data_IF_170926441293
#
_entry.id   IF_170926441293
#
_cell.length_a   1.000
_cell.length_b   1.000
_cell.length_c   1.000
_cell.angle_alpha   90.00
_cell.angle_beta   90.00
_cell.angle_gamma   90.00
#
_symmetry.space_group_name_H-M   'P 1'
#
loop_
_entity.id
_entity.type
_entity.pdbx_description
1 polymer ?
#
# COMPACT_ATOMS: atom_id res chain seq x y z
N UNK A 1 -2.56 22.22 6.22
CA UNK A 1 -2.14 21.53 7.71
C UNK A 1 -3.12 21.05 8.52
N UNK A 2 -2.71 20.10 9.18
CA UNK A 2 -3.58 18.83 10.31
C UNK A 2 -3.92 20.41 11.39
N UNK A 3 -5.20 20.47 11.58
CA UNK A 3 -5.56 20.65 12.79
C UNK A 3 -5.46 19.81 14.07
N UNK A 4 -5.16 20.35 15.20
CA UNK A 4 -4.85 19.42 16.14
C UNK A 4 -6.23 18.30 16.97
N UNK A 5 -7.22 18.63 16.68
CA UNK A 5 -8.11 17.97 16.38
C UNK A 5 -8.55 16.78 15.46
N UNK A 6 -8.06 16.68 14.24
CA UNK A 6 -7.63 16.37 13.09
C UNK A 6 -6.19 14.74 13.34
N UNK A 7 -5.44 15.58 14.25
CA UNK A 7 -4.61 14.64 14.79
C UNK A 7 -4.97 13.73 15.76
N UNK A 8 -5.53 14.21 16.47
CA UNK A 8 -5.84 13.42 17.36
C UNK A 8 -6.92 12.08 17.15
N UNK A 9 -8.23 12.31 15.81
CA UNK A 9 -8.40 11.25 15.31
C UNK A 9 -7.86 10.36 14.61
N UNK A 10 -6.73 11.16 14.49
CA UNK A 10 -5.84 9.99 13.82
C UNK A 10 -4.96 9.10 14.31
N UNK A 11 -4.78 9.70 15.67
CA UNK A 11 -3.47 9.14 16.38
C UNK A 11 -4.85 8.05 17.37
N UNK A 12 -6.13 8.08 17.50
CA UNK A 12 -6.95 7.28 17.79
C UNK A 12 -7.11 6.64 17.22
N UNK A 13 -7.49 6.67 16.05
CA UNK A 13 -7.24 5.70 14.48
C UNK A 13 -6.30 4.53 14.73
N UNK A 14 -4.77 5.05 14.76
CA UNK A 14 -3.82 4.25 14.23
C UNK A 14 -3.64 3.39 15.87
N UNK A 15 -4.12 3.83 16.94
CA UNK A 15 -4.11 3.19 18.67
C UNK A 15 -5.25 2.01 18.57
N UNK A 16 -6.06 1.46 17.95
CA UNK A 16 -7.21 0.91 17.60
C UNK A 16 -7.10 -0.38 16.64
N UNK A 17 -5.72 0.45 15.82
CA UNK A 17 -5.55 -0.93 14.70
C UNK A 17 -5.15 -2.11 15.11
N UNK A 18 -3.96 -2.15 16.32
CA UNK A 18 -3.57 -3.43 16.68
C UNK A 18 -4.70 -4.29 17.41
N UNK A 19 -5.95 -3.58 18.01
CA UNK A 19 -7.18 -3.86 19.24
C UNK A 19 -7.88 -5.16 17.59
N UNK A 20 -8.10 -4.17 16.37
CA UNK A 20 -8.36 -4.89 15.72
C UNK A 20 -7.84 -6.14 14.61
N UNK A 21 -6.50 -6.05 14.85
CA UNK A 21 -5.59 -6.80 14.30
C UNK A 21 -5.37 -8.18 15.01
N UNK A 22 -5.41 -7.65 16.32
CA UNK A 22 -4.96 -9.63 17.41
C UNK A 22 -6.38 -9.72 17.67
N UNK A 23 -6.93 -8.47 18.55
CA UNK A 23 -8.57 -9.17 19.50
C UNK A 23 -9.69 -9.67 17.67
N UNK A 24 -9.31 -9.55 16.76
CA UNK A 24 -9.94 -9.64 15.55
C UNK A 24 -9.56 -10.80 14.90
N UNK A 25 -8.60 -11.27 15.19
CA UNK A 25 -7.97 -12.54 14.55
C UNK A 25 -8.49 -13.80 15.65
N UNK A 26 -8.75 -13.15 16.78
CA UNK A 26 -9.15 -14.69 18.02
C UNK A 26 -10.55 -15.60 17.55
N UNK A 27 -10.58 -16.13 17.64
CA UNK A 27 -11.62 -17.14 17.25
C UNK A 27 -12.01 -16.74 15.51
N UNK A 28 -11.88 -16.27 14.88
CA UNK A 28 -11.86 -16.11 13.85
C UNK A 28 -11.96 -16.80 12.64
N UNK A 29 -12.72 -17.45 11.82
CA UNK A 29 -12.72 -18.32 11.03
C UNK A 29 -12.35 -17.64 9.46
N UNK A 30 -11.10 -17.61 9.38
CA UNK A 30 -9.97 -17.33 8.06
C UNK A 30 -10.68 -17.92 6.70
N UNK A 31 -10.76 -18.83 7.27
CA UNK A 31 -11.28 -20.47 5.94
C UNK A 31 -12.71 -19.19 4.83
N UNK A 32 -13.17 -18.48 5.83
CA UNK A 32 -14.52 -17.76 4.94
C UNK A 32 -13.96 -16.43 4.46
N UNK A 33 -13.17 -16.23 4.55
CA UNK A 33 -12.42 -15.30 3.40
C UNK A 33 -12.22 -15.18 1.62
N UNK A 34 -12.76 -14.23 1.46
CA UNK A 34 -12.71 -14.31 0.27
C UNK A 34 -11.94 -12.95 -0.76
N UNK A 35 -11.23 -13.17 -1.92
CA UNK A 35 -11.04 -14.13 -2.49
C UNK A 35 -9.73 -15.38 -2.28
N UNK A 36 -9.03 -15.27 -0.93
CA UNK A 36 -7.89 -15.37 -0.36
C UNK A 36 -8.44 -15.46 0.93
N UNK A 37 -8.40 -16.76 1.87
CA UNK A 37 -7.67 -17.08 3.44
C UNK A 37 -7.25 -16.22 4.03
N UNK A 38 -5.87 -15.96 3.48
CA UNK A 38 -4.08 -15.59 4.10
C UNK A 38 -3.93 -14.50 2.58
N UNK A 39 -2.99 -13.87 3.53
CA UNK A 39 -1.87 -13.12 2.50
C UNK A 39 -0.47 -14.09 2.18
N UNK A 40 -0.48 -14.69 1.24
CA UNK A 40 0.45 -16.09 0.67
C UNK A 40 1.15 -15.45 -0.11
N UNK A 41 2.15 -16.36 -0.91
CA UNK A 41 3.18 -16.17 -2.25
C UNK A 41 1.82 -15.64 -3.22
N UNK A 42 0.94 -16.65 -3.67
CA UNK A 42 0.19 -15.94 -4.69
C UNK A 42 -0.48 -14.78 -4.85
N UNK A 43 -0.94 -14.12 -3.53
CA UNK A 43 -1.59 -13.14 -3.42
C UNK A 43 -0.74 -12.14 -3.63
N UNK A 44 0.50 -11.98 -2.85
CA UNK A 44 1.65 -11.27 -3.37
C UNK A 44 1.36 -10.91 -4.93
N UNK A 45 2.44 -12.18 -5.57
CA UNK A 45 2.38 -12.25 -6.98
C UNK A 45 1.73 -11.56 -7.78
N UNK A 46 -0.06 -11.55 -7.56
CA UNK A 46 -0.77 -11.58 -7.70
C UNK A 46 -0.97 -9.97 -7.96
N UNK A 47 -0.86 -9.30 -6.57
CA UNK A 47 -0.75 -7.84 -6.69
C UNK A 47 0.61 -6.98 -7.58
N UNK A 48 1.50 -7.88 -7.53
CA UNK A 48 2.75 -7.12 -8.26
C UNK A 48 2.57 -7.57 -9.36
N UNK A 49 1.77 -8.36 -10.26
CA UNK A 49 1.84 -8.96 -11.43
C UNK A 49 0.45 -7.68 -11.87
N UNK A 50 -0.62 -7.01 -10.83
CA UNK A 50 -1.18 -6.34 -11.24
C UNK A 50 -0.79 -4.82 -11.39
N UNK A 51 0.57 -4.75 -10.78
CA UNK A 51 1.07 -3.42 -11.02
C UNK A 51 2.03 -3.41 -12.55
N UNK A 52 2.28 -4.27 -12.25
CA UNK A 52 3.17 -4.72 -13.81
C UNK A 52 2.40 -4.26 -14.90
N UNK A 53 0.86 -4.82 -15.20
CA UNK A 53 0.30 -5.14 -16.04
C UNK A 53 -0.52 -3.92 -16.65
N UNK A 54 -1.03 -3.95 -15.26
CA UNK A 54 -2.29 -2.46 -15.02
C UNK A 54 -1.11 -1.02 -15.17
N UNK A 55 -0.30 -0.99 -14.83
CA UNK A 55 0.29 0.31 -14.68
C UNK A 55 1.21 0.41 -15.21
N UNK A 56 2.74 -0.24 -15.18
CA UNK A 56 3.64 -0.32 -15.22
C UNK A 56 4.05 -0.53 -17.20
N UNK A 57 3.46 -1.54 -17.44
CA UNK A 57 3.15 -1.59 -18.99
C UNK A 57 2.53 -0.47 -19.50
N UNK A 58 1.17 -0.22 -18.99
CA UNK A 58 0.65 1.08 -19.69
C UNK A 58 1.45 2.30 -19.59
N UNK A 59 2.71 2.29 -19.23
CA UNK A 59 3.36 3.98 -19.39
C UNK A 59 4.13 3.48 -20.81
N UNK A 60 4.19 2.61 -21.24
CA UNK A 60 5.19 2.39 -22.86
C UNK A 60 6.80 1.95 -22.19
N UNK A 61 6.98 1.90 -20.69
CA UNK A 61 8.15 1.53 -20.30
C UNK A 61 8.66 0.24 -21.45
N UNK A 62 9.98 0.23 -21.71
CA UNK A 62 10.72 -1.02 -21.77
C UNK A 62 11.41 -1.20 -20.48
N UNK A 63 11.00 -2.98 -19.89
CA UNK A 63 11.88 -3.57 -19.12
C UNK A 63 12.17 -5.35 -19.41
N UNK A 64 13.20 -5.66 -18.66
CA UNK A 64 13.27 -7.46 -19.01
C UNK A 64 12.26 -8.21 -17.79
N UNK A 65 10.96 -8.75 -18.13
CA UNK A 65 10.28 -9.17 -17.31
C UNK A 65 10.86 -10.52 -16.99
N UNK A 66 11.87 -11.45 -16.93
CA UNK A 66 11.96 -12.07 -16.40
C UNK A 66 12.85 -11.66 -15.14
N UNK A 67 14.01 -10.51 -15.15
CA UNK A 67 14.42 -10.08 -13.64
C UNK A 67 13.32 -9.34 -12.98
N UNK A 68 12.53 -8.88 -13.34
CA UNK A 68 11.48 -8.32 -12.32
C UNK A 68 10.54 -9.64 -11.78
N UNK A 69 10.57 -10.22 -12.47
CA UNK A 69 10.18 -11.90 -12.07
C UNK A 69 10.78 -11.96 -10.81
N UNK A 70 12.05 -12.01 -11.15
CA UNK A 70 12.67 -12.67 -10.41
C UNK A 70 12.89 -11.79 -8.77
N UNK A 71 12.67 -10.59 -9.27
CA UNK A 71 12.72 -9.31 -7.99
C UNK A 71 11.83 -9.47 -7.12
N UNK A 72 10.20 -9.83 -8.06
CA UNK A 72 8.63 -10.66 -7.12
C UNK A 72 8.74 -11.44 -6.57
N UNK A 73 9.79 -12.20 -7.14
CA UNK A 73 9.79 -13.58 -6.04
C UNK A 73 10.28 -13.16 -4.95
N UNK A 74 11.54 -12.41 -5.07
CA UNK A 74 12.61 -12.10 -3.81
C UNK A 74 11.75 -11.05 -2.56
N UNK A 75 10.86 -10.03 -3.47
CA UNK A 75 9.68 -9.11 -2.78
C UNK A 75 9.07 -10.15 -1.60
N UNK A 76 8.33 -11.21 -2.12
CA UNK A 76 7.65 -12.34 -1.76
C UNK A 76 8.25 -12.84 -0.48
N UNK A 77 9.55 -13.58 -0.93
CA UNK A 77 9.64 -14.12 0.32
C UNK A 77 10.42 -13.15 1.47
N UNK A 78 10.44 -12.35 1.15
CA UNK A 78 10.72 -10.64 2.44
C UNK A 78 9.68 -10.77 3.05
N UNK A 79 8.49 -10.52 2.37
CA UNK A 79 7.42 -10.16 2.89
C UNK A 79 6.87 -11.12 3.66
N UNK A 80 6.89 -12.43 3.37
CA UNK A 80 6.65 -13.81 3.73
C UNK A 80 7.36 -14.35 5.13
N UNK A 81 8.21 -13.42 5.45
CA UNK A 81 9.16 -13.81 7.05
C UNK A 81 8.71 -13.27 8.17
N UNK A 82 7.40 -12.05 7.95
CA UNK A 82 6.52 -11.51 8.88
C UNK A 82 5.46 -12.45 9.19
N UNK A 83 4.89 -12.74 10.75
CA UNK A 83 4.25 -13.50 11.20
C UNK A 83 3.25 -13.17 10.41
N UNK A 84 1.90 -13.76 10.39
CA UNK A 84 0.93 -13.73 9.28
C UNK A 84 -0.54 -14.11 10.29
N UNK A 85 -0.15 -14.15 11.87
CA UNK A 85 -0.96 -14.77 12.99
C UNK A 85 -1.75 -13.18 13.18
N UNK A 86 -2.69 -12.39 12.37
CA UNK A 86 -3.13 -11.11 12.33
C UNK A 86 -4.81 -11.33 11.80
N UNK A 87 -5.56 -10.52 11.91
CA UNK A 87 -6.39 -10.02 10.94
C UNK A 87 -6.09 -8.78 10.15
N UNK A 88 -5.43 -9.19 9.16
CA UNK A 88 -5.04 -8.05 8.10
C UNK A 88 -6.52 -7.17 7.55
N UNK A 89 -6.71 -6.66 7.79
CA UNK A 89 -8.08 -5.52 7.34
C UNK A 89 -7.96 -5.16 5.73
N UNK A 90 -6.66 -5.09 5.50
CA UNK A 90 -6.87 -4.93 4.18
C UNK A 90 -6.90 -3.73 3.08
N UNK A 91 -8.20 -2.81 3.11
CA UNK A 91 -8.96 -1.67 3.00
C UNK A 91 -8.48 -0.56 4.06
N UNK A 92 -7.62 -0.59 4.97
CA UNK A 92 -7.21 0.51 6.28
C UNK A 92 -6.74 1.86 5.53
N UNK A 93 -8.11 2.51 5.51
CA UNK A 93 -7.93 3.76 4.73
C UNK A 93 -8.77 4.98 5.26
N UNK A 94 -8.33 6.35 4.84
CA UNK A 94 -9.11 6.98 5.94
C UNK A 94 -10.62 7.03 5.25
N UNK A 95 -11.02 6.93 4.39
CA UNK A 95 -12.19 6.92 3.53
C UNK A 95 -12.77 5.81 4.50
N UNK A 96 -12.72 4.75 4.68
CA UNK A 96 -13.20 3.55 5.43
C UNK A 96 -13.24 3.83 6.92
N UNK A 97 -12.58 5.16 7.45
CA UNK A 97 -12.88 5.60 9.13
C UNK A 97 -13.68 6.67 8.94
N UNK A 98 -14.98 6.23 9.60
CA UNK A 98 -16.10 7.32 9.84
C UNK A 98 -16.24 7.59 11.28
N UNK A 99 -16.39 8.99 11.46
CA UNK A 99 -15.87 9.36 13.05
C UNK A 99 -17.36 9.49 13.56
N UNK A 100 -17.98 9.22 14.88
CA UNK A 100 -19.09 9.34 15.24
C UNK A 100 -18.97 9.68 16.74
N UNK A 101 -19.21 11.07 17.32
CA UNK A 101 -19.04 11.21 18.81
C UNK A 101 -17.94 11.66 19.36
N UNK A 102 -17.09 12.00 18.19
CA UNK A 102 -15.62 12.70 18.35
C UNK A 102 -14.56 10.86 18.34
N UNK A 103 -15.22 9.80 18.13
CA UNK A 103 -14.45 8.59 17.96
C UNK A 103 -14.54 7.70 16.28
N UNK A 104 -13.32 7.04 15.91
CA UNK A 104 -13.72 6.46 14.84
C UNK A 104 -14.34 5.06 14.60
N UNK A 105 -14.86 4.63 13.93
CA UNK A 105 -15.52 3.31 13.48
C UNK A 105 -15.33 2.73 11.91
N UNK A 106 -15.19 1.93 11.91
CA UNK A 106 -14.71 1.14 10.81
C UNK A 106 -15.24 0.70 10.06
N UNK A 107 -15.36 0.45 9.13
CA UNK A 107 -16.53 -0.06 7.39
C UNK A 107 -15.46 -0.65 6.44
N UNK A 108 -16.46 -1.29 5.72
CA UNK A 108 -15.41 -1.73 4.55
C UNK A 108 -14.26 -3.10 4.67
N UNK A 109 -14.56 -3.67 5.91
CA UNK A 109 -13.79 -4.66 6.33
C UNK A 109 -13.74 -5.96 5.57
N UNK A 110 -14.49 -6.32 4.95
CA UNK A 110 -15.09 -7.58 4.05
C UNK A 110 -13.97 -8.10 3.01
N UNK A 111 -13.01 -6.92 2.78
CA UNK A 111 -11.58 -7.61 1.93
C UNK A 111 -10.22 -8.58 3.08
N UNK A 112 -11.11 -8.11 4.19
CA UNK A 112 -9.95 -8.84 5.64
C UNK A 112 -9.35 -10.22 5.39
N UNK A 113 -8.36 -10.51 6.08
CA UNK A 113 -7.81 -11.79 5.92
C UNK A 113 -7.02 -12.41 6.60
N UNK A 114 -6.81 -13.41 7.38
CA UNK A 114 -5.00 -13.50 7.68
C UNK A 114 -4.00 -13.06 7.54
N UNK A 115 -3.44 -12.68 8.08
CA UNK A 115 -1.78 -11.50 7.41
C UNK A 115 -1.08 -11.06 8.38
N UNK A 116 0.01 -10.14 7.69
CA UNK A 116 0.81 -9.45 9.05
C UNK A 116 0.30 -8.38 9.25
N UNK A 117 0.35 -7.61 10.23
CA UNK A 117 0.26 -6.65 10.93
C UNK A 117 0.50 -5.55 10.29
N UNK A 118 2.00 -5.48 9.77
CA UNK A 118 2.49 -4.09 8.75
C UNK A 118 1.78 -3.69 7.26
N UNK A 119 1.41 -4.77 6.89
CA UNK A 119 0.61 -4.15 6.04
C UNK A 119 -0.75 -2.97 5.85
N UNK A 120 -1.35 -3.07 7.42
CA UNK A 120 -2.54 -1.86 7.34
C UNK A 120 -1.92 -0.35 7.67
N UNK A 121 -0.78 -0.54 8.93
CA UNK A 121 -0.44 0.31 9.16
C UNK A 121 0.52 0.96 8.07
N UNK A 122 1.25 0.52 6.75
CA UNK A 122 1.30 1.01 5.47
C UNK A 122 0.65 1.51 4.85
N UNK A 123 -0.22 0.37 4.60
CA UNK A 123 -1.45 1.19 3.90
C UNK A 123 -2.43 2.46 3.83
N UNK A 124 -2.43 2.47 5.41
CA UNK A 124 -2.85 3.99 6.29
C UNK A 124 -2.07 5.15 6.28
N UNK A 125 -0.85 4.84 6.46
CA UNK A 125 0.01 6.06 6.77
C UNK A 125 1.06 6.38 4.95
N UNK A 126 0.83 5.53 4.51
CA UNK A 126 0.90 6.13 3.35
C UNK A 126 0.08 6.26 2.24
N UNK A 127 -0.96 6.77 2.27
CA UNK A 127 -1.85 6.99 1.72
C UNK A 127 -1.37 7.87 0.41
N UNK A 128 -1.66 7.91 -0.75
CA UNK A 128 -1.06 9.07 -1.65
C UNK A 128 -2.32 10.11 -1.36
N UNK A 129 -3.37 10.69 -1.46
CA UNK A 129 -3.73 11.45 -1.33
C UNK A 129 -3.73 12.48 0.35
N UNK A 130 -3.43 11.61 1.47
CA UNK A 130 -3.45 12.51 2.69
C UNK A 130 -2.61 13.24 2.76
N UNK A 131 -1.27 12.96 2.66
CA UNK A 131 -0.06 13.72 2.35
C UNK A 131 0.50 13.93 3.70
N UNK A 132 0.45 12.96 4.03
CA UNK A 132 0.61 13.34 5.68
C UNK A 132 2.59 13.65 5.68
N UNK A 133 2.29 14.95 6.68
CA UNK A 133 3.61 15.25 6.79
C UNK A 133 4.71 13.99 7.62
N UNK A 134 5.81 14.11 7.08
CA UNK A 134 6.78 12.95 7.42
C UNK A 134 6.45 13.18 9.09
N UNK A 135 6.73 13.95 9.81
CA UNK A 135 6.51 14.56 11.50
C UNK A 135 5.58 13.90 11.90
N UNK A 136 4.22 13.72 11.02
CA UNK A 136 2.92 13.06 11.43
C UNK A 136 3.04 11.61 11.22
N UNK A 137 3.63 11.64 10.31
CA UNK A 137 3.82 9.90 9.93
C UNK A 137 4.46 9.25 11.06
N UNK A 138 5.61 9.96 11.24
CA UNK A 138 6.58 9.44 12.33
C UNK A 138 6.22 9.43 14.12
N UNK A 139 4.88 10.31 13.88
CA UNK A 139 3.94 10.50 15.27
C UNK A 139 3.17 9.65 15.35
N UNK A 140 2.73 9.64 14.42
CA UNK A 140 1.23 8.38 14.14
C UNK A 140 1.98 6.98 14.16
N UNK A 141 3.27 6.65 13.80
CA UNK A 141 3.78 5.36 13.62
C UNK A 141 4.08 4.75 15.34
N UNK A 142 4.64 6.19 15.93
CA UNK A 142 4.80 5.67 17.19
C UNK A 142 4.02 5.49 18.12
N UNK A 143 2.51 6.04 17.68
CA UNK A 143 1.42 6.05 18.51
C UNK A 143 1.13 4.53 18.31
N UNK A 144 1.08 4.18 17.04
CA UNK A 144 0.76 2.51 16.63
C UNK A 144 1.70 1.48 17.00
N UNK A 145 2.61 1.78 17.32
CA UNK A 145 4.03 0.96 18.05
C UNK A 145 3.72 0.72 19.44
N UNK A 146 3.24 1.95 20.41
CA UNK A 146 2.69 1.97 21.38
C UNK A 146 2.34 1.41 21.99
N UNK A 147 0.96 1.55 20.62
CA UNK A 147 -0.16 0.39 20.96
C UNK A 147 -0.30 -1.24 21.19
N UNK A 148 0.49 -1.59 19.55
CA UNK A 148 1.16 -2.76 19.38
C UNK A 148 1.99 -3.62 20.62
N UNK A 149 2.58 -2.76 21.43
CA UNK A 149 3.48 -3.62 22.27
C UNK A 149 2.28 -3.80 23.04
N UNK A 150 1.66 -4.10 23.87
CA UNK A 150 -0.09 -3.86 24.62
C UNK A 150 -0.06 -6.03 24.23
N UNK A 151 0.16 -6.05 22.83
CA UNK A 151 0.00 -7.62 22.07
C UNK A 151 1.14 -8.20 22.14
N UNK A 152 2.17 -7.84 21.74
CA UNK A 152 3.52 -8.75 21.53
C UNK A 152 5.21 -7.43 21.86
N UNK A 153 5.63 -7.99 22.30
CA UNK A 153 7.44 -6.85 22.48
C UNK A 153 7.53 -6.33 20.65
N UNK A 154 8.40 -5.54 20.66
CA UNK A 154 8.15 -5.06 19.37
C UNK A 154 9.92 -4.47 19.48
N UNK A 155 11.20 -5.10 18.95
CA UNK A 155 12.09 -4.53 18.44
C UNK A 155 11.95 -3.68 17.04
N UNK A 156 12.01 -2.51 17.67
CA UNK A 156 11.55 -1.17 16.72
C UNK A 156 12.91 -1.45 15.56
N UNK A 157 13.99 -1.30 15.37
CA UNK A 157 15.11 -1.50 14.63
C UNK A 157 14.92 -2.66 13.49
N UNK A 158 14.33 -3.94 13.82
CA UNK A 158 13.36 -5.21 13.03
C UNK A 158 11.90 -4.18 12.88
N UNK A 159 11.09 -3.45 12.86
CA UNK A 159 9.86 -3.29 12.74
C UNK A 159 10.10 -2.48 11.39
N UNK A 160 10.50 -1.30 11.79
CA UNK A 160 11.16 -0.25 10.56
C UNK A 160 11.68 -0.95 9.40
N UNK A 161 12.45 -1.89 10.04
CA UNK A 161 12.95 -2.65 8.69
C UNK A 161 11.74 -3.22 7.52
N UNK A 162 11.28 -4.29 8.30
CA UNK A 162 10.29 -4.89 8.06
C UNK A 162 9.16 -3.74 7.50
N UNK A 163 9.06 -2.67 7.88
CA UNK A 163 7.64 -1.96 7.29
C UNK A 163 8.02 -1.29 6.05
N UNK A 164 9.46 -0.86 5.60
CA UNK A 164 9.72 -0.24 4.37
C UNK A 164 8.96 -1.39 3.16
N UNK A 165 9.46 -2.64 3.28
CA UNK A 165 9.36 -3.83 2.42
C UNK A 165 7.38 -3.30 1.94
N UNK A 166 7.03 -3.83 3.77
CA UNK A 166 5.40 -3.10 3.59
C UNK A 166 4.72 -1.96 2.52
N UNK A 167 5.65 -0.78 2.71
CA UNK A 167 5.48 0.32 2.40
C UNK A 167 5.53 0.41 0.81
N UNK A 168 6.93 -0.43 0.37
CA UNK A 168 7.09 -0.40 -1.11
C UNK A 168 5.77 -1.12 -2.13
N UNK A 169 5.45 -2.46 -1.19
CA UNK A 169 4.96 -3.33 -2.15
C UNK A 169 3.41 -2.79 -1.97
N UNK A 170 2.78 -2.15 -1.07
CA UNK A 170 1.34 -1.34 -1.13
C UNK A 170 1.51 -0.04 -1.75
N UNK A 171 2.61 0.63 -2.03
CA UNK A 171 2.80 1.70 -3.40
C UNK A 171 2.61 1.47 -4.50
N UNK A 172 3.25 0.11 -5.04
CA UNK A 172 3.28 -0.67 -6.09
C UNK A 172 1.84 -1.25 -6.16
N UNK A 173 0.91 -2.39 -5.65
CA UNK A 173 -0.45 -2.05 -5.37
C UNK A 173 -1.59 -1.12 -5.83
N UNK A 174 -0.91 -0.53 -5.13
CA UNK A 174 -1.90 1.16 -5.10
C UNK A 174 -1.53 1.40 -6.84
N UNK A 175 -0.51 1.42 -7.13
CA UNK A 175 -0.03 1.98 -8.64
C UNK A 175 -1.15 1.01 -9.51
N UNK A 176 -0.92 -0.09 -8.99
CA UNK A 176 -1.75 -0.83 -10.25
C UNK A 176 -2.98 -0.74 -10.45
N UNK A 177 -3.77 -0.34 -8.95
CA UNK A 177 -5.21 -0.08 -8.86
C UNK A 177 -5.79 1.20 -9.63
N UNK A 178 -4.77 2.30 -10.05
CA UNK A 178 -4.88 3.60 -9.92
C UNK A 178 -4.28 3.40 -11.84
N UNK A 179 -3.20 2.47 -12.29
CA UNK A 179 -3.99 1.69 -13.77
C UNK A 179 -4.79 1.17 -14.02
N UNK A 180 -5.30 0.04 -13.60
CA UNK A 180 -6.91 -0.20 -14.28
C UNK A 180 -7.60 -0.09 -13.63
N UNK A 181 -8.01 1.22 -12.61
CA UNK A 181 -9.42 2.17 -12.72
C UNK A 181 -9.06 3.18 -13.44
N UNK A 182 -7.87 3.78 -13.78
CA UNK A 182 -7.81 4.97 -14.31
C UNK A 182 -8.07 4.89 -15.88
N UNK A 183 -6.64 3.98 -16.11
CA UNK A 183 -6.19 3.91 -17.92
C UNK A 183 -7.51 2.79 -18.34
N UNK A 184 -8.40 2.10 -18.12
CA UNK A 184 -8.67 0.97 -18.26
C UNK A 184 -10.38 1.17 -18.15
N UNK A 185 -10.99 1.42 -16.59
CA UNK A 185 -12.17 1.45 -16.33
C UNK A 185 -12.81 3.40 -16.39
N UNK A 186 -11.76 4.30 -17.03
CA UNK A 186 -11.51 5.41 -17.30
C UNK A 186 -11.99 6.69 -16.30
N UNK A 187 -11.72 6.25 -14.78
CA UNK A 187 -12.10 6.77 -13.64
C UNK A 187 -11.00 8.03 -13.29
N UNK A 188 -11.51 9.73 -13.58
CA UNK A 188 -10.42 10.40 -13.84
C UNK A 188 -9.48 10.69 -12.14
N UNK A 189 -10.43 10.42 -11.13
CA UNK A 189 -9.86 10.53 -10.03
C UNK A 189 -8.25 9.57 -9.03
N UNK A 190 -8.70 8.24 -10.21
CA UNK A 190 -7.47 7.27 -10.11
C UNK A 190 -6.20 7.62 -10.50
N UNK A 191 -6.63 8.68 -11.61
CA UNK A 191 -5.52 9.13 -12.76
C UNK A 191 -4.91 10.18 -11.93
N UNK A 192 -5.44 11.25 -11.36
CA UNK A 192 -5.34 12.79 -10.62
C UNK A 192 -4.93 11.80 -9.42
N UNK A 193 -4.61 10.79 -8.90
CA UNK A 193 -3.91 10.15 -8.12
C UNK A 193 -2.64 9.94 -8.06
N UNK A 194 -2.07 9.82 -8.90
CA UNK A 194 -0.81 9.07 -9.35
C UNK A 194 0.02 9.90 -9.18
N UNK A 195 0.26 11.16 -9.05
CA UNK A 195 1.90 11.90 -9.32
C UNK A 195 1.59 11.89 -7.73
N UNK A 196 0.60 11.34 -6.59
CA UNK A 196 1.11 11.32 -5.30
C UNK A 196 1.77 10.49 -4.97
N UNK A 197 0.85 9.19 -5.61
CA UNK A 197 1.32 7.61 -5.49
C UNK A 197 2.97 7.95 -6.29
N UNK A 198 3.15 8.23 -7.31
CA UNK A 198 5.11 8.77 -7.66
C UNK A 198 6.00 9.50 -6.95
N UNK A 199 5.00 10.80 -6.14
CA UNK A 199 5.99 10.83 -5.48
C UNK A 199 6.21 10.83 -3.78
N UNK A 200 5.21 9.55 -3.47
CA UNK A 200 6.02 8.59 -2.85
C UNK A 200 6.92 7.40 -2.70
N UNK A 201 6.55 7.25 -4.20
CA UNK A 201 7.77 6.13 -4.59
C UNK A 201 8.97 7.15 -4.76
N UNK A 202 9.27 7.73 -5.19
CA UNK A 202 10.55 8.88 -4.96
C UNK A 202 11.18 8.65 -3.57
N UNK A 203 10.36 9.34 -2.56
CA UNK A 203 10.11 9.31 -1.66
C UNK A 203 11.08 8.00 -0.62
N UNK A 204 10.51 6.95 -0.96
CA UNK A 204 11.00 5.34 -0.34
C UNK A 204 12.14 4.91 -1.63
N UNK A 205 12.28 5.65 -2.80
CA UNK A 205 13.95 5.06 -3.38
C UNK A 205 14.81 5.68 -2.91
N UNK A 206 14.53 6.90 -2.41
CA UNK A 206 16.20 6.96 -1.47
C UNK A 206 16.71 6.82 -0.18
N UNK A 207 16.09 5.13 -0.23
CA UNK A 207 16.76 4.43 0.90
C UNK A 207 16.92 3.35 -0.51
N UNK A 208 18.21 2.55 -0.28
CA UNK A 208 18.11 0.95 -0.71
C UNK A 208 17.90 0.00 -0.36
N UNK A 209 17.15 -0.49 -1.47
CA UNK A 209 16.31 -1.64 -1.27
C UNK A 209 17.52 -3.24 -2.27
N UNK A 210 18.71 -3.82 -0.90
CA UNK A 210 19.46 -4.19 -2.13
C UNK A 210 19.21 -5.96 -2.34
N UNK A 211 17.81 -6.19 -1.44
CA UNK A 211 17.01 -7.52 -2.04
C UNK A 211 16.40 -7.31 -3.87
N UNK A 212 16.11 -6.34 -4.22
CA UNK A 212 15.34 -6.09 -5.80
C UNK A 212 16.02 -5.32 -6.35
N UNK A 213 17.03 -5.34 -6.84
CA UNK A 213 18.19 -4.24 -7.19
C UNK A 213 17.33 -3.96 -8.82
N UNK A 214 17.17 -4.60 -9.56
CA UNK A 214 16.49 -4.56 -10.75
C UNK A 214 15.23 -3.78 -10.53
N UNK A 215 14.11 -4.09 -9.80
CA UNK A 215 13.16 -3.52 -9.65
C UNK A 215 13.54 -1.91 -9.05
N UNK A 216 14.19 -1.55 -8.68
CA UNK A 216 14.30 -0.62 -8.04
C UNK A 216 14.79 0.41 -9.01
N UNK A 217 15.93 -0.30 -10.07
CA UNK A 217 16.42 0.36 -10.87
C UNK A 217 14.83 1.35 -12.21
N UNK A 218 14.25 0.00 -12.63
CA UNK A 218 12.67 0.12 -13.42
C UNK A 218 11.69 1.19 -12.53
N UNK A 219 11.52 1.40 -11.30
CA UNK A 219 11.31 2.34 -10.15
C UNK A 219 11.54 3.73 -10.66
N UNK A 220 12.79 3.71 -10.53
CA UNK A 220 13.35 5.27 -10.77
C UNK A 220 13.37 5.33 -11.84
N UNK A 221 12.91 5.15 -13.21
CA UNK A 221 13.06 5.20 -14.44
C UNK A 221 11.71 5.98 -14.55
N UNK A 222 10.45 4.69 -13.89
CA UNK A 222 9.23 5.16 -13.68
C UNK A 222 8.53 6.34 -13.26
N UNK A 223 9.92 6.63 -11.97
CA UNK A 223 9.39 8.08 -11.42
C UNK A 223 9.93 9.07 -12.03
N UNK A 224 10.75 9.42 -13.27
CA UNK A 224 11.46 10.16 -13.92
C UNK A 224 10.96 10.44 -15.14
N UNK A 225 9.40 9.93 -15.30
CA UNK A 225 8.32 9.56 -16.63
C UNK A 225 7.52 11.16 -16.37
N UNK A 226 8.20 11.82 -17.35
CA UNK A 226 7.52 13.24 -17.41
C UNK A 226 5.68 13.21 -17.50
N UNK A 227 5.46 12.44 -18.09
CA UNK A 227 3.69 11.70 -17.98
C UNK A 227 2.83 11.57 -16.70
N UNK A 228 4.17 11.31 -16.13
CA UNK A 228 3.03 11.06 -14.57
C UNK A 228 3.42 11.67 -13.76
N UNK A 229 4.67 13.08 -14.07
CA UNK A 229 4.46 13.99 -12.90
C UNK A 229 3.47 15.19 -13.57
N UNK A 230 3.01 15.42 -14.38
CA UNK A 230 2.80 16.72 -15.01
C UNK A 230 0.95 15.51 -15.61
N UNK A 231 0.14 15.19 -15.07
CA UNK A 231 -1.02 15.23 -15.41
C UNK A 231 -2.43 16.49 -16.12
N UNK A 232 -2.04 16.36 -17.09
CA UNK A 232 -2.55 16.94 -18.22
C UNK A 232 -2.81 15.41 -19.32
N UNK A 233 -3.72 14.38 -18.99
CA UNK A 233 -3.55 13.33 -19.87
C UNK A 233 -5.01 13.93 -20.90
N UNK A 234 -3.94 14.10 -22.13
CA UNK A 234 -4.75 14.21 -23.41
C UNK A 234 -5.34 12.98 -24.06
N UNK A 235 -6.63 13.30 -24.28
CA UNK A 235 -7.28 12.01 -24.30
C UNK A 235 -6.53 10.75 -24.96
N UNK A 236 -6.28 9.57 -24.90
CA UNK A 236 -5.92 8.62 -26.00
C UNK A 236 -6.22 8.44 -27.06
N UNK A 237 -5.65 8.70 -28.24
CA UNK A 237 -5.70 9.19 -29.42
C UNK A 237 -6.45 7.58 -29.92
N UNK A 238 -7.74 7.59 -30.54
CA UNK A 238 -8.56 6.68 -30.71
C UNK A 238 -7.43 5.66 -31.85
N UNK A 239 -7.13 4.31 -31.96
CA UNK A 239 -6.63 4.06 -33.05
C UNK A 239 -7.87 3.82 -34.35
N UNK A 240 -7.15 4.83 -35.11
CA UNK A 240 -7.99 4.41 -36.69
C UNK A 240 -8.47 3.35 -36.50
N UNK A 241 -9.24 3.06 -36.95
CA UNK A 241 -9.99 1.96 -37.40
C UNK A 241 -10.16 2.14 -39.52
N UNK A 242 -8.71 1.14 -39.51
CA UNK A 242 -8.41 1.04 -41.21
C UNK A 242 -10.00 0.54 -41.74
N UNK A 243 -10.87 1.25 -42.49
CA UNK A 243 -11.42 0.91 -43.50
C UNK A 243 -11.29 0.61 -44.84
#
# INVERSE_FOLDING_TARGET
>A
VFSEEEKELLRKTVRLLPAIQFAGADGFDFSRCYPQPEFNQRSILWDLNYFKYCFLKATGMEFQEDKLEDDFQKMSDVLLRSSSATFMYRDFQSRNVMIKDGEPWFIDFQGGRKGPFYYDVASFLWQAKAKYPDSLRQELLKEYIDALRKYQPIDEPYFYSQLRHFVLFRTLQVLGAYGFRGYFEKKPHFIQSVPFAIQNLRDLLKEAYPEYPYLCNVLRELTELKQLSLIHISEPTRPRLIS
#
